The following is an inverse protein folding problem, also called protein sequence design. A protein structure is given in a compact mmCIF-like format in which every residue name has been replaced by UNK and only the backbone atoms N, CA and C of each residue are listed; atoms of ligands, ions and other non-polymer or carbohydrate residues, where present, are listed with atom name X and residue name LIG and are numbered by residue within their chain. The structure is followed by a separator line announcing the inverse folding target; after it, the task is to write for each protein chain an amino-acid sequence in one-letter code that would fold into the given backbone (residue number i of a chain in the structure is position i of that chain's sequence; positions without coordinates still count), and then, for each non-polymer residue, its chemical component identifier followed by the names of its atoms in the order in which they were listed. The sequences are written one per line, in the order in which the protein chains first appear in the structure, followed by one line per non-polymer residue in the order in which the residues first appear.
data_IF_968969615751
#
_entry.id   IF_968969615751
#
_cell.length_a   1.000
_cell.length_b   1.000
_cell.length_c   1.000
_cell.angle_alpha   90.00
_cell.angle_beta   90.00
_cell.angle_gamma   90.00
#
_symmetry.space_group_name_H-M   'P 1'
#
loop_
_entity.id
_entity.type
_entity.pdbx_description
1 polymer ?
#
# COMPACT_ATOMS: atom_id res chain seq x y z
N UNK A 1 3.83 -32.35 -6.78
CA UNK A 1 4.04 -30.88 -7.18
C UNK A 1 3.31 -30.15 -6.41
N UNK A 2 3.87 -29.75 -5.01
CA UNK A 2 3.16 -28.71 -4.00
C UNK A 2 3.24 -27.45 -4.58
N UNK A 3 2.43 -26.76 -5.17
CA UNK A 3 2.00 -25.26 -4.96
C UNK A 3 1.68 -24.35 -3.53
N UNK A 4 2.58 -24.46 -2.75
CA UNK A 4 2.37 -23.92 -1.15
C UNK A 4 1.83 -22.11 -1.93
N UNK A 5 0.55 -22.43 -2.01
CA UNK A 5 -0.24 -20.61 -1.76
C UNK A 5 0.05 -20.68 -0.35
N UNK A 6 0.81 -20.02 -0.14
CA UNK A 6 0.29 -18.92 1.26
C UNK A 6 -0.54 -17.80 0.87
N UNK A 7 -1.78 -18.34 0.94
CA UNK A 7 -2.34 -17.13 1.44
C UNK A 7 -2.40 -16.77 2.47
N UNK A 8 -1.91 -15.64 2.80
CA UNK A 8 -2.47 -15.05 4.40
C UNK A 8 -3.67 -14.93 4.07
N UNK A 9 -4.34 -15.03 4.70
CA UNK A 9 -5.65 -14.94 5.28
C UNK A 9 -5.79 -13.88 6.22
N UNK A 10 -5.69 -12.81 5.85
CA UNK A 10 -6.86 -11.71 6.49
C UNK A 10 -8.14 -12.34 6.19
N UNK A 11 -8.30 -12.96 7.38
CA UNK A 11 -10.49 -13.38 6.59
C UNK A 11 -10.82 -12.16 7.14
N UNK A 12 -11.57 -10.75 6.61
CA UNK A 12 -12.60 -10.05 6.62
C UNK A 12 -13.57 -10.58 6.20
N UNK A 13 -14.12 -11.87 7.17
CA UNK A 13 -14.76 -12.78 6.62
C UNK A 13 -16.23 -11.89 7.55
N UNK A 14 -17.45 -11.55 6.55
CA UNK A 14 -18.32 -11.36 6.69
C UNK A 14 -19.34 -12.48 7.84
N UNK A 15 -19.90 -11.70 9.08
CA UNK A 15 -20.15 -12.42 10.11
C UNK A 15 -21.05 -13.39 9.94
N UNK A 16 -21.17 -14.68 10.32
CA UNK A 16 -22.49 -15.71 10.10
C UNK A 16 -23.21 -15.44 11.58
N UNK A 17 -22.56 -14.36 12.20
CA UNK A 17 -23.91 -14.18 13.33
C UNK A 17 -23.00 -12.58 14.12
N UNK A 18 -24.21 -12.21 13.73
CA UNK A 18 -23.79 -10.66 14.83
C UNK A 18 -24.76 -10.83 16.31
N UNK A 19 -24.03 -10.31 17.61
CA UNK A 19 -24.51 -10.58 18.45
C UNK A 19 -25.76 -9.28 18.82
N UNK A 20 -26.76 -9.54 19.61
CA UNK A 20 -28.11 -9.04 19.70
C UNK A 20 -28.07 -7.07 19.66
N UNK A 21 -26.92 -6.73 20.38
CA UNK A 21 -26.72 -5.39 20.52
C UNK A 21 -26.33 -4.46 19.20
N UNK A 22 -25.53 -5.25 19.02
CA UNK A 22 -24.90 -5.22 17.45
C UNK A 22 -25.78 -5.06 16.44
N UNK A 23 -26.25 -6.35 16.18
CA UNK A 23 -27.30 -6.52 15.38
C UNK A 23 -28.74 -4.90 15.13
N UNK A 24 -29.12 -4.64 16.58
CA UNK A 24 -29.95 -3.64 16.96
C UNK A 24 -29.41 -2.13 16.80
N UNK A 25 -28.28 -2.25 16.47
CA UNK A 25 -27.67 -0.53 16.84
C UNK A 25 -27.23 -0.70 14.97
N UNK A 26 -27.28 -1.47 14.57
CA UNK A 26 -26.94 -1.48 12.84
C UNK A 26 -28.37 -1.36 12.30
N UNK A 27 -29.05 -2.14 12.71
CA UNK A 27 -30.43 -1.51 12.49
C UNK A 27 -31.18 0.34 12.46
N UNK A 28 -30.31 0.14 14.01
CA UNK A 28 -30.81 1.61 13.85
C UNK A 28 -30.16 2.78 13.30
N UNK A 29 -28.94 2.49 12.82
CA UNK A 29 -28.32 3.19 11.39
C UNK A 29 -28.96 3.05 10.75
N UNK A 30 -29.38 2.27 10.05
CA UNK A 30 -29.79 2.19 9.02
C UNK A 30 -30.91 3.01 9.09
N UNK A 31 -32.40 2.53 9.83
CA UNK A 31 -33.33 3.63 10.23
C UNK A 31 -33.15 4.89 9.95
N UNK A 32 -32.19 5.69 10.91
CA UNK A 32 -31.66 6.88 10.68
C UNK A 32 -30.88 7.42 9.19
N UNK A 33 -30.05 6.50 8.35
CA UNK A 33 -30.05 6.91 7.25
C UNK A 33 -30.97 6.76 6.06
N UNK A 34 -31.75 5.61 6.17
CA UNK A 34 -33.26 6.06 5.40
C UNK A 34 -33.99 7.60 5.43
N UNK A 35 -34.18 7.95 7.10
CA UNK A 35 -34.59 9.08 6.99
C UNK A 35 -33.96 10.07 6.08
N UNK A 36 -32.22 10.90 6.03
CA UNK A 36 -31.10 11.55 5.70
C UNK A 36 -30.79 11.28 4.15
N UNK A 37 -30.85 10.26 3.56
CA UNK A 37 -30.80 9.90 2.65
C UNK A 37 -31.49 10.12 1.53
N UNK A 38 -30.56 10.16 0.07
CA UNK A 38 -31.88 10.04 -1.39
C UNK A 38 -32.39 9.02 -1.30
N UNK A 39 -33.80 9.05 -2.50
CA UNK A 39 -34.19 7.94 -2.41
C UNK A 39 -33.75 6.35 -3.05
N UNK A 40 -32.50 6.28 -3.30
CA UNK A 40 -32.00 5.73 -3.83
C UNK A 40 -30.75 4.61 -2.92
N UNK A 41 -30.81 5.28 -1.75
CA UNK A 41 -29.48 5.18 -0.62
C UNK A 41 -31.14 4.68 0.53
N UNK A 42 -32.20 5.21 0.37
CA UNK A 42 -33.74 4.91 1.01
C UNK A 42 -33.47 3.48 1.07
N UNK A 43 -33.77 2.94 -0.85
CA UNK A 43 -34.11 1.87 -0.77
C UNK A 43 -33.20 0.70 -0.05
N UNK A 44 -32.07 1.12 -0.71
CA UNK A 44 -30.79 -0.07 -0.02
C UNK A 44 -30.42 -0.17 1.67
N UNK A 45 -30.75 0.64 2.40
CA UNK A 45 -30.98 0.88 4.09
C UNK A 45 -32.63 -0.09 4.61
N UNK A 46 -33.31 0.06 3.70
CA UNK A 46 -34.78 -0.56 3.95
C UNK A 46 -34.62 -2.14 3.66
N UNK A 47 -33.42 -2.70 2.64
CA UNK A 47 -33.26 -3.77 2.49
C UNK A 47 -32.47 -4.53 3.25
N UNK A 48 -31.49 -3.78 3.73
CA UNK A 48 -30.37 -3.80 4.83
C UNK A 48 -31.41 -4.19 6.59
N UNK A 49 -32.12 -2.94 6.58
CA UNK A 49 -33.10 -3.20 7.97
C UNK A 49 -33.90 -4.62 7.74
N UNK A 50 -34.43 -4.67 7.05
CA UNK A 50 -34.90 -6.68 6.47
C UNK A 50 -34.01 -7.65 6.85
N UNK A 51 -32.83 -7.06 6.10
CA UNK A 51 -32.28 -8.94 6.70
C UNK A 51 -31.61 -8.73 7.82
N UNK A 52 -31.51 -7.36 8.81
CA UNK A 52 -30.97 -7.49 10.14
C UNK A 52 -32.13 -8.24 10.77
N UNK A 53 -32.95 -7.37 10.92
CA UNK A 53 -34.37 -7.89 11.60
C UNK A 53 -34.85 -8.98 12.27
N UNK A 54 -34.90 -10.00 10.20
CA UNK A 54 -35.17 -11.50 9.99
C UNK A 54 -34.19 -12.19 10.48
N UNK A 55 -32.70 -11.45 11.01
CA UNK A 55 -31.45 -12.28 11.36
C UNK A 55 -31.38 -13.58 9.68
N UNK A 56 -31.24 -12.93 8.15
CA UNK A 56 -30.72 -13.60 7.31
C UNK A 56 -29.74 -13.55 6.92
N UNK A 57 -28.93 -14.58 8.02
CA UNK A 57 -27.49 -14.47 8.37
C UNK A 57 -26.60 -14.53 6.73
N UNK A 58 -27.33 -15.74 5.55
CA UNK A 58 -26.83 -15.69 4.39
C UNK A 58 -26.96 -14.40 3.48
N UNK A 59 -27.81 -13.40 3.86
CA UNK A 59 -27.33 -12.18 3.50
C UNK A 59 -26.65 -10.92 3.53
N UNK A 60 -25.97 -11.37 4.69
CA UNK A 60 -25.30 -10.38 5.23
C UNK A 60 -24.44 -10.22 4.89
N UNK A 61 -23.50 -10.90 3.28
CA UNK A 61 -22.80 -9.97 2.51
C UNK A 61 -23.33 -8.75 1.75
N UNK A 62 -24.76 -8.66 1.92
CA UNK A 62 -25.11 -7.46 0.90
C UNK A 62 -25.43 -6.26 2.20
N UNK A 63 -25.32 -6.48 3.36
CA UNK A 63 -25.21 -5.84 4.58
C UNK A 63 -23.90 -4.97 4.22
N UNK A 64 -22.66 -5.55 4.45
CA UNK A 64 -21.54 -5.41 4.54
C UNK A 64 -20.32 -5.38 3.44
N UNK A 65 -21.11 -5.31 1.47
CA UNK A 65 -20.39 -5.63 0.87
C UNK A 65 -19.56 -3.95 0.13
N UNK A 66 -19.63 -3.08 0.93
CA UNK A 66 -19.01 -2.00 0.68
C UNK A 66 -17.73 -1.97 1.90
N UNK A 67 -16.70 -3.24 2.92
CA UNK A 67 -16.09 -3.35 3.26
C UNK A 67 -14.82 -3.40 2.50
N UNK A 68 -14.22 -2.86 1.83
CA UNK A 68 -12.85 -3.91 1.11
C UNK A 68 -11.73 -4.53 2.35
N UNK A 69 -11.04 -5.01 1.93
CA UNK A 69 -9.83 -5.37 3.02
C UNK A 69 -9.17 -4.73 3.70
N UNK A 70 -8.84 -4.80 4.66
CA UNK A 70 -7.73 -4.14 5.17
C UNK A 70 -6.59 -3.87 4.73
N UNK A 71 -5.78 -2.69 4.46
CA UNK A 71 -4.41 -2.78 4.11
C UNK A 71 -3.43 -2.87 5.51
N UNK A 72 -3.00 -3.98 5.83
CA UNK A 72 -1.90 -3.97 7.19
C UNK A 72 -0.59 -3.24 7.37
N UNK A 73 -0.71 -2.80 8.86
CA UNK A 73 0.15 -1.65 9.02
C UNK A 73 1.21 -2.18 8.50
N UNK A 74 2.08 -3.23 8.31
CA UNK A 74 3.18 -3.57 7.48
C UNK A 74 3.64 -2.98 6.05
N UNK A 75 2.24 -2.77 5.19
CA UNK A 75 2.02 -2.17 4.02
C UNK A 75 2.84 -0.85 4.03
N UNK A 76 2.12 -0.19 5.53
CA UNK A 76 2.41 1.57 4.82
C UNK A 76 3.64 1.35 5.77
N UNK A 77 4.20 0.51 6.93
CA UNK A 77 5.35 1.09 7.41
C UNK A 77 6.87 0.50 5.85
N UNK A 78 6.17 -0.59 5.23
CA UNK A 78 6.96 -1.21 4.05
C UNK A 78 7.48 0.73 2.96
N UNK A 79 5.99 1.04 2.86
CA UNK A 79 6.49 2.25 1.63
C UNK A 79 6.99 3.16 2.39
N UNK A 80 6.42 3.64 3.56
CA UNK A 80 7.51 4.98 4.24
C UNK A 80 8.66 4.22 4.32
N UNK A 81 9.56 3.03 4.75
CA UNK A 81 10.45 2.61 4.35
C UNK A 81 11.38 3.08 3.34
N UNK A 82 10.85 2.43 2.31
CA UNK A 82 11.06 2.68 0.66
C UNK A 82 11.31 4.49 0.35
N UNK A 83 9.82 5.15 0.99
CA UNK A 83 9.78 6.52 0.48
C UNK A 83 11.13 6.82 1.35
N UNK A 84 11.12 7.35 2.36
CA UNK A 84 12.44 7.47 3.59
C UNK A 84 13.90 7.21 2.52
N UNK A 85 13.90 6.23 2.09
CA UNK A 85 14.85 5.67 1.26
C UNK A 85 15.50 6.28 0.12
N UNK A 86 13.97 6.34 -0.71
CA UNK A 86 14.24 7.09 -1.87
C UNK A 86 14.64 8.51 -1.98
N UNK A 87 13.79 9.16 -0.92
CA UNK A 87 14.26 10.80 -0.72
C UNK A 87 15.44 10.63 -0.14
N UNK A 88 16.03 10.41 0.54
CA UNK A 88 17.78 10.68 0.49
C UNK A 88 18.57 10.46 -0.51
N UNK A 89 18.12 8.67 -1.19
CA UNK A 89 18.50 8.89 -1.91
C UNK A 89 19.00 10.05 -3.16
N UNK A 90 17.54 10.43 -3.75
CA UNK A 90 17.39 11.33 -4.64
C UNK A 90 18.06 12.92 -3.98
N UNK A 91 17.98 13.12 -2.75
CA UNK A 91 18.34 14.67 -2.67
C UNK A 91 20.16 14.26 -2.71
N UNK A 92 21.04 13.24 -2.35
CA UNK A 92 22.36 12.58 -1.96
C UNK A 92 22.88 13.02 -4.01
N UNK A 93 21.57 12.72 -4.79
CA UNK A 93 22.32 12.63 -6.11
C UNK A 93 22.07 13.90 -6.50
N UNK A 94 21.20 14.85 -6.02
CA UNK A 94 20.89 16.39 -6.50
C UNK A 94 22.98 17.14 -6.18
N UNK A 95 23.38 16.19 -4.83
CA UNK A 95 24.37 17.36 -4.24
C UNK A 95 25.40 16.75 -5.68
N UNK A 96 25.63 15.43 -6.10
CA UNK A 96 26.74 15.10 -6.84
C UNK A 96 26.81 16.14 -8.23
N UNK A 97 28.37 16.33 -8.65
CA UNK A 97 28.62 17.24 -9.45
C UNK A 97 28.09 16.30 -10.69
N UNK A 98 28.53 16.82 -12.32
CA UNK A 98 27.91 15.85 -13.62
C UNK A 98 28.92 14.79 -13.84
N UNK A 99 29.63 14.86 -13.82
CA UNK A 99 31.40 13.97 -13.83
C UNK A 99 30.91 12.82 -12.75
N UNK A 100 30.67 13.44 -11.64
CA UNK A 100 30.04 11.99 -10.51
C UNK A 100 28.66 11.17 -10.84
N UNK A 101 27.62 11.91 -11.76
CA UNK A 101 27.05 11.40 -11.95
C UNK A 101 27.07 10.47 -13.06
N UNK A 102 27.96 10.73 -14.26
CA UNK A 102 28.03 10.09 -15.12
C UNK A 102 29.14 8.72 -15.11
N UNK A 103 29.55 8.58 -13.52
CA UNK A 103 29.75 7.31 -13.34
C UNK A 103 28.86 6.34 -12.64
N UNK A 104 28.08 6.63 -12.40
CA UNK A 104 26.74 5.76 -11.81
C UNK A 104 25.59 5.63 -12.77
N UNK A 105 25.12 4.27 -13.01
CA UNK A 105 24.04 4.11 -13.49
C UNK A 105 22.18 4.32 -12.64
N UNK A 106 22.33 5.61 -12.79
CA UNK A 106 21.22 5.99 -11.76
C UNK A 106 20.08 5.79 -12.10
N UNK A 107 19.85 5.09 -12.82
CA UNK A 107 18.33 4.07 -13.25
C UNK A 107 18.18 3.18 -12.45
N UNK A 108 19.12 2.27 -12.24
CA UNK A 108 19.15 1.12 -11.35
C UNK A 108 18.69 1.66 -10.10
N UNK A 109 18.98 2.94 -9.83
CA UNK A 109 18.00 2.90 -8.27
C UNK A 109 17.37 4.21 -8.53
N UNK A 110 16.28 4.21 -9.79
CA UNK A 110 15.40 4.89 -9.51
C UNK A 110 14.04 4.14 -8.50
N UNK A 111 12.95 4.89 -8.22
CA UNK A 111 11.89 4.57 -8.16
C UNK A 111 11.11 4.15 -9.13
N UNK A 112 10.45 2.52 -9.32
CA UNK A 112 9.99 2.17 -10.25
C UNK A 112 7.83 2.33 -10.40
N UNK A 113 7.75 2.07 -9.09
CA UNK A 113 6.76 2.01 -8.42
C UNK A 113 6.39 1.01 -8.15
N UNK A 114 5.13 0.28 -7.77
CA UNK A 114 4.54 -1.11 -7.63
C UNK A 114 4.20 -1.72 -8.57
N UNK A 115 4.53 -3.30 -8.42
CA UNK A 115 3.34 -3.83 -9.25
C UNK A 115 1.96 -4.26 -8.87
N UNK A 116 1.01 -3.78 -9.90
CA UNK A 116 -0.19 -4.07 -9.66
C UNK A 116 -0.31 -5.14 -9.04
N UNK A 117 0.39 -6.54 -9.08
CA UNK A 117 -0.09 -7.89 -9.22
C UNK A 117 0.14 -7.37 -7.25
N UNK A 118 1.17 -6.64 -6.60
CA UNK A 118 1.34 -6.49 -5.17
C UNK A 118 0.50 -5.97 -4.43
N UNK A 119 -0.98 -4.98 -5.62
CA UNK A 119 -2.17 -4.71 -5.15
C UNK A 119 -2.08 -3.52 -3.92
N UNK A 120 -1.91 -4.25 -2.73
CA UNK A 120 -2.13 -3.44 -1.43
C UNK A 120 -0.72 -2.67 -1.43
N UNK A 121 0.19 -2.40 -2.19
CA UNK A 121 1.36 -1.47 -2.09
C UNK A 121 1.20 -0.47 -2.81
N UNK A 122 0.58 -0.68 -4.10
CA UNK A 122 0.05 -0.07 -5.22
C UNK A 122 -0.67 1.40 -4.88
N UNK A 123 -2.08 0.37 -4.40
CA UNK A 123 -2.92 1.19 -4.08
C UNK A 123 -2.61 1.69 -2.74
N UNK A 124 -1.81 1.59 -1.52
CA UNK A 124 -1.59 2.72 -0.52
C UNK A 124 -0.81 3.22 -1.14
N UNK A 125 0.07 3.26 -2.02
CA UNK A 125 1.05 4.26 -2.36
C UNK A 125 0.15 5.52 -3.29
N UNK A 126 -0.33 4.76 -3.99
CA UNK A 126 -1.50 5.96 -5.18
C UNK A 126 -2.57 6.78 -4.31
N UNK A 127 -3.03 6.51 -2.84
CA UNK A 127 -3.98 6.98 -2.08
C UNK A 127 -2.88 7.60 -1.32
N UNK A 128 -1.46 7.77 -0.75
CA UNK A 128 -0.81 8.68 -0.17
C UNK A 128 -0.37 10.09 -1.36
N UNK A 129 0.02 9.90 -2.14
CA UNK A 129 0.27 10.48 -3.41
C UNK A 129 -1.17 11.76 -3.54
N UNK A 130 -1.85 10.58 -4.28
CA UNK A 130 -3.20 11.40 -4.90
C UNK A 130 -4.10 11.99 -4.22
N UNK A 131 -4.38 11.63 -2.88
CA UNK A 131 -5.41 11.47 -1.65
C UNK A 131 -4.92 12.50 -0.42
N UNK A 132 -3.82 12.31 0.32
CA UNK A 132 -2.91 12.64 1.32
C UNK A 132 -1.56 13.66 0.84
N UNK A 133 -1.47 14.14 -0.11
CA UNK A 133 -0.50 15.35 -0.88
C UNK A 133 0.69 14.73 -0.53
N UNK A 134 1.02 13.76 0.11
CA UNK A 134 2.61 13.35 0.55
C UNK A 134 3.43 12.32 -0.72
N UNK A 135 4.65 12.69 -0.77
CA UNK A 135 5.67 12.18 -1.64
C UNK A 135 5.08 12.90 -2.68
N UNK A 136 4.49 14.44 -2.49
CA UNK A 136 4.48 14.99 -3.93
C UNK A 136 5.21 15.54 -5.29
N UNK A 137 6.77 14.67 -5.10
CA UNK A 137 7.35 14.49 -6.64
C UNK A 137 6.84 13.40 -6.93
N UNK A 138 6.68 12.81 -6.97
CA UNK A 138 5.66 11.30 -8.25
C UNK A 138 4.39 11.99 -8.13
N UNK A 139 3.52 12.88 -7.74
CA UNK A 139 2.19 13.40 -8.26
C UNK A 139 2.19 13.48 -9.74
N UNK A 140 0.79 12.29 -10.64
CA UNK A 140 1.07 12.61 -11.78
C UNK A 140 1.59 11.65 -12.42
N UNK A 141 2.91 10.91 -12.01
CA UNK A 141 3.86 9.84 -12.61
C UNK A 141 2.57 8.59 -12.16
N UNK A 142 3.16 7.55 -13.55
CA UNK A 142 2.46 6.20 -13.29
C UNK A 142 3.50 5.64 -12.45
N UNK A 143 2.72 5.45 -10.76
CA UNK A 143 3.07 4.48 -10.21
C UNK A 143 3.23 3.29 -10.32
N UNK A 144 2.65 2.90 -11.59
CA UNK A 144 2.58 1.15 -11.85
C UNK A 144 3.88 0.84 -12.15
N UNK A 145 4.55 0.18 -11.34
CA UNK A 145 5.47 -0.70 -11.88
C UNK A 145 5.45 -1.86 -13.08
N UNK A 146 6.27 -1.55 -14.11
CA UNK A 146 6.37 -2.69 -15.10
C UNK A 146 7.08 -3.71 -15.25
N UNK A 147 7.80 -3.79 -13.55
CA UNK A 147 8.96 -5.29 -13.07
C UNK A 147 7.85 -5.57 -11.65
N UNK A 148 7.83 -6.86 -11.71
CA UNK A 148 7.40 -8.05 -10.64
C UNK A 148 7.99 -8.01 -9.85
N UNK A 149 9.13 -8.11 -9.76
CA UNK A 149 10.38 -8.12 -9.00
C UNK A 149 10.76 -6.96 -8.15
N UNK A 150 9.84 -5.68 -8.31
CA UNK A 150 10.32 -4.53 -8.14
C UNK A 150 10.60 -4.42 -5.90
N UNK A 151 9.89 -5.41 -5.50
CA UNK A 151 9.88 -5.48 -3.95
C UNK A 151 11.25 -6.17 -4.01
N UNK A 152 11.86 -6.88 -4.50
CA UNK A 152 13.03 -7.67 -4.05
C UNK A 152 14.20 -6.60 -4.58
N UNK A 153 14.08 -5.96 -5.51
CA UNK A 153 15.16 -4.84 -5.67
C UNK A 153 14.73 -3.78 -4.55
N UNK A 154 13.80 -3.23 -3.70
CA UNK A 154 13.39 -2.52 -2.59
C UNK A 154 13.83 -3.19 -1.97
N UNK A 155 13.81 -4.48 -1.33
CA UNK A 155 14.56 -4.93 0.15
C UNK A 155 15.91 -5.22 0.06
N UNK A 156 16.43 -5.44 -1.10
CA UNK A 156 17.92 -5.38 -1.46
C UNK A 156 18.64 -3.68 -0.92
N UNK A 157 18.23 -2.75 -1.56
CA UNK A 157 18.17 -1.40 -1.53
C UNK A 157 18.23 -1.19 0.34
N UNK A 158 16.73 -1.56 0.84
CA UNK A 158 16.92 -1.25 2.42
C UNK A 158 17.88 -2.30 2.95
N UNK A 159 18.85 -3.26 2.54
CA UNK A 159 19.52 -3.43 3.39
C UNK A 159 20.80 -2.75 3.69
N UNK A 160 21.04 -1.94 2.12
CA UNK A 160 22.29 -1.03 1.94
C UNK A 160 22.20 -0.09 2.75
N UNK A 161 20.77 0.75 2.84
CA UNK A 161 19.96 1.72 3.70
C UNK A 161 20.28 1.31 5.09
N UNK A 162 20.00 0.49 5.42
CA UNK A 162 20.10 -0.05 7.27
C UNK A 162 21.24 0.09 7.42
N UNK A 163 22.40 -0.33 7.15
CA UNK A 163 23.82 -0.82 7.47
C UNK A 163 24.06 0.91 7.68
N UNK A 164 23.81 2.36 6.14
CA UNK A 164 24.10 3.75 6.35
C UNK A 164 23.95 4.11 7.03
N UNK A 165 22.41 3.86 7.46
CA UNK A 165 20.97 4.96 8.36
C UNK A 165 22.18 4.78 9.72
N UNK A 166 23.01 4.91 10.40
CA UNK A 166 23.82 4.71 11.54
C UNK A 166 24.74 6.18 11.53
N UNK A 167 24.94 6.67 10.10
CA UNK A 167 26.03 7.38 9.91
C UNK A 167 25.35 8.87 9.69
N UNK A 168 26.36 9.87 10.72
CA UNK A 168 25.69 10.69 11.33
C UNK A 168 25.24 11.82 9.78
N UNK A 169 26.02 11.37 8.87
CA UNK A 169 25.57 12.69 7.70
C UNK A 169 24.30 12.25 6.96
N UNK A 170 23.82 13.15 6.70
CA UNK A 170 22.60 13.44 6.05
C UNK A 170 21.99 12.97 4.75
N UNK A 171 23.27 12.98 3.66
CA UNK A 171 23.63 12.06 2.25
C UNK A 171 24.34 11.08 2.31
N UNK A 172 24.09 10.45 1.39
CA UNK A 172 25.33 9.32 0.60
C UNK A 172 25.90 10.05 -0.01
N UNK A 173 27.57 9.66 0.24
CA UNK A 173 28.95 9.86 -0.56
C UNK A 173 28.43 9.22 -2.37
N UNK A 174 29.26 9.42 -3.17
CA UNK A 174 29.35 8.83 -4.28
C UNK A 174 29.50 6.76 -4.17
N UNK A 175 30.10 6.63 -3.35
CA UNK A 175 30.69 5.34 -3.36
C UNK A 175 29.27 4.76 -2.29
N UNK A 176 28.61 5.35 -1.88
CA UNK A 176 27.33 4.35 -1.13
C UNK A 176 26.39 4.81 -2.13
N UNK A 177 26.10 5.65 -3.25
CA UNK A 177 25.35 5.22 -4.35
C UNK A 177 25.29 4.26 -4.93
N UNK A 178 26.76 4.10 -5.08
CA UNK A 178 27.37 2.80 -5.87
C UNK A 178 27.15 1.46 -5.06
N UNK A 179 27.15 1.17 -3.90
CA UNK A 179 26.70 0.24 -3.12
C UNK A 179 25.37 -0.24 -3.33
N UNK A 180 24.36 0.85 -3.39
CA UNK A 180 23.27 0.87 -3.79
C UNK A 180 22.67 0.14 -5.34
N UNK A 181 23.48 0.15 -6.10
CA UNK A 181 23.71 0.19 -7.33
C UNK A 181 23.97 -1.73 -7.66
N UNK A 182 25.41 -1.74 -6.62
CA UNK A 182 25.15 -2.95 -6.54
C UNK A 182 24.89 -4.18 -6.32
N UNK A 183 24.31 -4.26 -5.22
CA UNK A 183 23.37 -5.10 -4.17
C UNK A 183 21.99 -5.19 -5.49
N UNK A 184 21.52 -4.40 -6.46
CA UNK A 184 20.39 -4.75 -7.26
C UNK A 184 21.05 -5.41 -8.43
N UNK A 185 22.45 -5.62 -8.70
CA UNK A 185 22.79 -6.40 -10.03
C UNK A 185 23.28 -7.84 -9.73
N UNK A 186 23.64 -8.31 -8.52
CA UNK A 186 23.74 -9.58 -7.57
C UNK A 186 22.38 -10.36 -7.99
N UNK A 187 21.31 -9.91 -9.21
CA UNK A 187 19.95 -11.05 -9.15
C UNK A 187 20.34 -11.20 -10.65
N UNK A 188 20.79 -10.77 -11.56
CA UNK A 188 21.05 -11.41 -13.41
C UNK A 188 21.53 -12.56 -13.48
N UNK A 189 21.87 -13.56 -12.22
CA UNK A 189 22.43 -14.94 -12.52
C UNK A 189 21.18 -15.62 -12.07
#
# INVERSE_FOLDING_TARGET
MTLNDSKMTNNTTIPESIPLIERQLLINQCKILSIICDEKEREINEKRIEILEKGYTGLYPKVFNSLYEEVPISVYDEISSIMKMYGRINESIKMLSNEEKELLDLAKIEFEGFDEDSGMHYYMMSYLVDRMDEHGEYKGRQLKSHNSSCMIKYNKMLSVYSELANAADSHFALSDLQRFIESVLETNE
#
